data_IF_363759104615
#
_entry.id   IF_363759104615
#
_cell.length_a   1.000
_cell.length_b   1.000
_cell.length_c   1.000
_cell.angle_alpha   90.00
_cell.angle_beta   90.00
_cell.angle_gamma   90.00
#
_symmetry.space_group_name_H-M   'P 1'
#
loop_
_entity.id
_entity.type
_entity.pdbx_description
1 polymer ?
#
# COMPACT_ATOMS: atom_id res chain seq x y z
N UNK A 1 45.88 -7.66 5.31
CA UNK A 1 44.76 -8.29 5.43
C UNK A 1 43.49 -7.71 4.71
N UNK A 2 43.35 -8.82 3.54
CA UNK A 2 42.21 -8.37 2.77
C UNK A 2 40.92 -8.44 3.39
N UNK A 3 39.98 -7.46 3.89
CA UNK A 3 38.23 -7.28 3.65
C UNK A 3 37.47 -8.20 2.49
N UNK A 4 37.44 -9.47 2.81
CA UNK A 4 36.55 -9.75 2.05
C UNK A 4 35.12 -9.06 2.43
N UNK A 5 34.30 -8.71 1.53
CA UNK A 5 33.19 -8.40 1.93
C UNK A 5 32.25 -9.54 2.00
N UNK A 6 31.41 -9.09 3.22
CA UNK A 6 30.43 -9.97 3.51
C UNK A 6 29.33 -9.99 2.89
N UNK A 7 29.06 -11.14 2.01
CA UNK A 7 28.35 -11.58 1.00
C UNK A 7 26.58 -11.47 1.82
N UNK A 8 25.91 -10.61 1.05
CA UNK A 8 24.30 -10.18 1.92
C UNK A 8 23.98 -11.21 1.72
N UNK A 9 23.21 -12.28 2.92
CA UNK A 9 23.06 -13.44 2.86
C UNK A 9 21.75 -13.05 2.09
N UNK A 10 21.46 -13.68 0.69
CA UNK A 10 20.32 -13.80 -0.04
C UNK A 10 18.90 -13.78 0.65
N UNK A 11 18.04 -13.36 0.82
CA UNK A 11 16.76 -13.93 1.46
C UNK A 11 16.07 -15.04 0.09
N UNK A 12 15.88 -15.97 0.68
CA UNK A 12 15.35 -17.29 0.13
C UNK A 12 14.05 -17.21 0.35
N UNK A 13 13.22 -16.62 1.43
CA UNK A 13 12.30 -16.93 1.71
C UNK A 13 10.90 -16.41 0.64
N UNK A 14 9.70 -17.01 0.32
CA UNK A 14 8.65 -16.89 -1.01
C UNK A 14 8.27 -15.07 -1.10
N UNK A 15 8.23 -14.72 -2.02
CA UNK A 15 7.93 -13.20 -2.32
C UNK A 15 6.49 -13.04 -2.26
N UNK A 16 5.99 -12.55 -1.07
CA UNK A 16 4.71 -11.74 -1.05
C UNK A 16 4.53 -10.67 -1.63
N UNK A 17 3.95 -10.17 -2.72
CA UNK A 17 3.48 -8.68 -3.04
C UNK A 17 1.86 -8.88 -2.76
N UNK A 18 1.66 -7.87 -2.23
CA UNK A 18 0.17 -7.05 -1.90
C UNK A 18 -0.29 -5.90 -2.35
N UNK A 19 -1.00 -5.55 -3.35
CA UNK A 19 -1.30 -4.84 -4.09
C UNK A 19 -2.52 -3.73 -3.67
N UNK A 20 -1.96 -3.01 -2.59
CA UNK A 20 -2.89 -2.15 -2.19
C UNK A 20 -2.53 -1.93 -0.51
N UNK A 21 -2.74 -0.45 -0.27
CA UNK A 21 -1.53 -0.18 1.09
C UNK A 21 -2.97 0.64 1.86
N UNK A 22 -4.39 -0.30 1.63
CA UNK A 22 -5.27 -0.14 2.46
C UNK A 22 -5.64 -0.56 3.69
N UNK A 23 -6.79 -0.41 4.35
CA UNK A 23 -6.65 -1.17 5.53
C UNK A 23 -6.81 -2.58 5.51
N UNK A 24 -7.97 -3.08 4.78
CA UNK A 24 -7.73 -4.54 4.55
C UNK A 24 -6.38 -5.58 3.63
N UNK A 25 -5.25 -5.22 3.31
CA UNK A 25 -3.83 -4.94 2.61
C UNK A 25 -3.34 -5.47 3.91
N UNK A 26 -2.86 -4.45 4.85
CA UNK A 26 -2.61 -4.09 5.63
C UNK A 26 -3.07 -5.19 6.81
N UNK A 27 -4.02 -4.98 6.93
CA UNK A 27 -4.64 -6.03 8.08
C UNK A 27 -4.18 -7.85 7.83
N UNK A 28 -4.21 -8.05 6.59
CA UNK A 28 -4.23 -9.03 6.36
C UNK A 28 -2.68 -9.56 6.40
N UNK A 29 -2.04 -8.51 5.90
CA UNK A 29 -0.28 -8.85 6.61
C UNK A 29 -0.04 -8.67 7.86
N UNK A 30 -0.52 -7.52 8.49
CA UNK A 30 -0.84 -7.75 10.45
C UNK A 30 -1.04 -9.23 10.84
N UNK A 31 -2.03 -9.89 10.23
CA UNK A 31 -2.72 -11.31 10.77
C UNK A 31 -0.94 -12.39 9.99
N UNK A 32 -0.74 -12.39 9.32
CA UNK A 32 0.29 -12.98 8.66
C UNK A 32 1.56 -12.87 9.77
N UNK A 33 1.89 -12.11 9.85
CA UNK A 33 2.98 -11.44 10.55
C UNK A 33 2.99 -11.85 12.34
N UNK A 34 1.60 -11.61 12.97
CA UNK A 34 1.27 -12.41 14.25
C UNK A 34 1.39 -13.85 14.23
N UNK A 35 1.42 -14.93 13.13
CA UNK A 35 1.21 -16.14 12.84
C UNK A 35 2.97 -16.73 12.53
N UNK A 36 3.31 -16.04 11.61
CA UNK A 36 4.46 -16.51 10.91
C UNK A 36 5.64 -15.39 10.67
N UNK A 37 5.80 -13.99 11.50
CA UNK A 37 6.39 -13.52 10.77
C UNK A 37 7.91 -13.68 9.67
N UNK A 38 8.57 -14.95 9.85
CA UNK A 38 9.47 -15.45 8.97
C UNK A 38 9.18 -15.97 7.69
N UNK A 39 7.72 -16.10 7.45
CA UNK A 39 7.02 -16.78 6.63
C UNK A 39 7.70 -16.43 4.94
N UNK A 40 7.03 -14.97 4.89
CA UNK A 40 7.40 -14.05 3.69
C UNK A 40 8.68 -13.44 4.25
N UNK A 41 8.95 -12.73 2.65
CA UNK A 41 9.63 -11.28 2.42
C UNK A 41 8.09 -10.57 1.55
N UNK A 42 8.11 -9.36 2.39
CA UNK A 42 6.78 -9.10 1.73
C UNK A 42 6.86 -7.66 1.55
N UNK A 43 6.09 -6.92 0.44
CA UNK A 43 6.50 -5.66 -0.40
C UNK A 43 4.79 -5.73 -0.63
N UNK A 44 5.16 -4.32 0.02
CA UNK A 44 3.25 -3.64 0.00
C UNK A 44 3.17 -2.47 -1.42
N UNK A 45 2.42 -2.45 -2.26
CA UNK A 45 2.06 -1.17 -3.58
C UNK A 45 0.66 -0.72 -3.25
N UNK A 46 1.29 0.76 -2.83
CA UNK A 46 0.38 1.54 -2.81
C UNK A 46 0.00 2.68 -3.40
N UNK A 47 -1.35 3.08 -3.91
CA UNK A 47 -1.17 3.90 -4.68
C UNK A 47 -1.42 5.88 -4.38
N UNK A 48 -1.94 5.43 -3.08
CA UNK A 48 -1.57 6.72 -2.67
C UNK A 48 -0.25 6.71 -2.02
N UNK A 49 0.52 8.14 -2.12
CA UNK A 49 1.70 9.00 -1.54
C UNK A 49 1.76 8.79 0.02
N UNK A 50 1.08 7.71 0.48
CA UNK A 50 0.48 7.72 2.19
C UNK A 50 1.23 6.36 2.54
N UNK A 51 1.03 6.23 4.04
CA UNK A 51 1.29 5.18 4.86
C UNK A 51 -0.70 4.86 5.00
N UNK A 52 -0.43 3.40 5.62
CA UNK A 52 -1.81 3.29 5.69
C UNK A 52 -2.46 3.93 6.90
N UNK A 53 -4.06 4.69 6.15
CA UNK A 53 -4.50 5.40 7.58
C UNK A 53 -6.03 4.83 7.50
N UNK A 54 -6.83 5.12 8.89
CA UNK A 54 -8.34 4.57 8.71
C UNK A 54 -9.20 5.59 8.18
N UNK A 55 -9.48 5.55 6.74
CA UNK A 55 -10.52 6.07 6.25
C UNK A 55 -12.03 6.02 6.54
N UNK A 56 -12.32 5.45 7.47
CA UNK A 56 -13.77 5.73 8.54
C UNK A 56 -13.35 6.99 8.81
N UNK A 57 -12.15 7.37 9.25
CA UNK A 57 -12.27 8.48 10.12
C UNK A 57 -11.77 9.91 9.36
N UNK A 58 -12.04 9.80 8.19
CA UNK A 58 -11.93 11.01 7.22
C UNK A 58 -13.27 12.27 7.06
N UNK A 59 -14.06 11.47 8.02
CA UNK A 59 -15.48 12.68 8.22
C UNK A 59 -14.90 13.69 9.34
N UNK A 60 -14.19 13.29 10.49
CA UNK A 60 -13.47 13.77 11.58
C UNK A 60 -12.40 14.26 11.03
N UNK A 61 -11.71 14.09 9.71
CA UNK A 61 -10.67 15.32 9.34
C UNK A 61 -11.31 16.44 8.70
N UNK A 62 -12.06 16.05 7.74
CA UNK A 62 -13.38 17.28 6.87
C UNK A 62 -13.42 18.18 7.72
N UNK A 63 -14.02 17.30 9.27
CA UNK A 63 -14.50 18.44 9.91
C UNK A 63 -13.79 19.56 10.58
N UNK A 64 -12.32 19.28 10.72
CA UNK A 64 -11.04 19.74 11.50
C UNK A 64 -10.95 19.49 13.07
N UNK A 65 -11.53 18.80 13.38
CA UNK A 65 -11.59 17.63 14.44
C UNK A 65 -10.18 16.33 14.64
N UNK A 66 -9.44 16.05 13.53
CA UNK A 66 -8.37 15.54 13.27
C UNK A 66 -7.62 15.47 12.49
N UNK A 67 -6.21 15.33 12.45
CA UNK A 67 -5.52 15.57 11.28
C UNK A 67 -5.21 14.03 10.50
N UNK A 68 -4.45 14.09 9.76
CA UNK A 68 -3.99 13.14 9.20
C UNK A 68 -3.08 11.84 10.24
N UNK A 69 -2.37 12.59 10.91
CA UNK A 69 -1.30 11.84 12.03
C UNK A 69 -2.15 11.02 12.78
N UNK A 70 -3.48 11.59 13.17
CA UNK A 70 -4.10 10.80 13.69
C UNK A 70 -5.11 10.04 13.96
N UNK A 71 -5.08 9.53 12.41
CA UNK A 71 -5.89 8.51 11.84
C UNK A 71 -5.03 7.80 11.16
N UNK A 72 -3.21 7.82 11.49
CA UNK A 72 -2.58 6.52 10.80
C UNK A 72 -2.52 5.46 11.52
N UNK A 73 -2.80 4.14 11.02
CA UNK A 73 -2.96 2.67 11.84
C UNK A 73 -1.30 2.35 11.70
N UNK A 74 -0.89 1.88 10.18
CA UNK A 74 0.52 1.83 10.31
C UNK A 74 1.01 3.22 9.81
N UNK A 75 2.16 3.60 10.96
CA UNK A 75 3.65 4.09 10.59
C UNK A 75 4.48 3.49 9.52
N UNK A 76 5.55 4.76 9.02
CA UNK A 76 6.55 4.14 8.31
C UNK A 76 7.72 3.08 9.30
N UNK A 77 7.47 3.19 10.56
CA UNK A 77 8.51 2.69 11.76
C UNK A 77 7.82 0.70 11.62
N UNK A 78 6.87 1.02 10.98
CA UNK A 78 6.05 -0.13 11.50
C UNK A 78 6.45 -1.10 9.89
N UNK A 79 6.24 -0.48 8.67
CA UNK A 79 6.74 -1.24 8.01
C UNK A 79 7.80 -1.44 7.90
N UNK A 80 9.07 -0.75 8.65
CA UNK A 80 10.47 -0.57 8.41
C UNK A 80 10.30 -2.10 9.53
N UNK A 81 10.14 -1.78 10.79
CA UNK A 81 10.41 -2.44 11.23
C UNK A 81 10.22 -4.02 11.45
N UNK A 82 8.95 -4.04 10.83
CA UNK A 82 8.31 -5.72 10.03
C UNK A 82 9.24 -6.05 9.13
N UNK A 83 10.02 -5.38 8.31
CA UNK A 83 10.99 -5.60 7.15
C UNK A 83 10.27 -5.39 5.70
N UNK A 84 9.06 -4.64 5.43
CA UNK A 84 8.60 -4.77 4.54
C UNK A 84 8.59 -3.86 3.98
N UNK A 85 9.14 -4.04 2.79
CA UNK A 85 9.18 -2.85 1.39
C UNK A 85 8.01 -2.34 1.01
N UNK A 86 8.02 -0.91 1.57
CA UNK A 86 6.55 -0.22 0.86
C UNK A 86 6.93 0.61 0.00
N UNK A 87 6.14 0.63 -1.64
CA UNK A 87 6.03 1.41 -2.45
C UNK A 87 4.76 2.52 -2.17
N UNK A 88 4.92 3.31 -1.42
CA UNK A 88 3.58 4.37 -1.42
C UNK A 88 4.02 5.13 -2.67
N UNK A 89 3.01 5.95 -3.44
CA UNK A 89 2.54 6.29 -4.63
C UNK A 89 2.90 5.99 -5.90
N UNK A 90 3.29 4.37 -5.67
CA UNK A 90 3.11 3.81 -6.92
C UNK A 90 2.04 2.91 -7.63
N UNK A 91 1.05 3.34 -7.94
CA UNK A 91 0.12 2.41 -8.60
C UNK A 91 0.81 1.54 -9.25
N UNK A 92 0.24 0.32 -9.28
CA UNK A 92 0.53 -1.27 -9.83
C UNK A 92 -0.46 -0.93 -11.22
N UNK A 93 0.46 -0.86 -12.44
CA UNK A 93 -0.62 -1.00 -13.60
C UNK A 93 -0.65 -2.54 -14.35
N UNK A 94 0.29 -3.42 -14.42
CA UNK A 94 -0.16 -4.53 -14.84
C UNK A 94 0.05 -5.78 -13.88
N UNK A 95 0.20 -6.76 -14.08
CA UNK A 95 0.56 -7.78 -13.42
C UNK A 95 0.53 -9.24 -14.63
N UNK A 96 1.70 -9.45 -14.59
CA UNK A 96 2.08 -10.37 -15.51
C UNK A 96 2.17 -11.97 -14.88
N UNK A 97 1.01 -13.09 -14.92
CA UNK A 97 1.24 -14.34 -14.35
C UNK A 97 1.77 -14.91 -15.11
N UNK A 98 2.26 -15.28 -15.78
CA UNK A 98 3.45 -15.95 -17.10
C UNK A 98 4.90 -16.06 -15.96
N UNK A 99 5.19 -14.84 -16.01
CA UNK A 99 6.28 -14.12 -15.60
C UNK A 99 6.25 -13.98 -13.94
N UNK A 100 5.01 -14.35 -13.63
CA UNK A 100 4.79 -13.61 -11.74
C UNK A 100 5.61 -12.48 -11.78
N UNK A 101 5.55 -11.69 -12.31
CA UNK A 101 5.62 -9.95 -11.99
C UNK A 101 4.43 -9.10 -11.40
N UNK A 102 4.82 -8.09 -10.96
CA UNK A 102 4.21 -6.64 -10.77
C UNK A 102 5.17 -5.68 -11.61
N UNK A 103 4.10 -4.95 -11.92
CA UNK A 103 4.82 -3.82 -12.94
C UNK A 103 3.86 -2.36 -12.72
N UNK A 104 4.21 -1.62 -11.87
CA UNK A 104 4.03 -0.74 -11.11
C UNK A 104 4.62 0.74 -12.06
N UNK A 105 3.77 1.96 -11.82
CA UNK A 105 4.20 3.05 -12.21
C UNK A 105 5.43 3.52 -11.99
N UNK A 106 6.36 4.11 -12.22
CA UNK A 106 7.92 4.60 -12.63
C UNK A 106 8.76 3.28 -12.73
N UNK A 107 8.75 2.31 -13.71
CA UNK A 107 9.40 1.10 -14.02
C UNK A 107 9.75 0.12 -13.25
N UNK A 108 9.48 0.44 -11.70
CA UNK A 108 9.30 -0.23 -10.87
C UNK A 108 8.38 -1.89 -11.18
N UNK A 109 9.28 -2.95 -10.89
CA UNK A 109 9.17 -4.35 -11.08
C UNK A 109 9.06 -5.49 -9.68
N UNK A 110 8.25 -5.86 -9.10
CA UNK A 110 8.11 -6.88 -8.62
C UNK A 110 7.95 -8.45 -8.48
N UNK A 111 8.91 -9.26 -8.50
CA UNK A 111 8.80 -10.86 -9.04
C UNK A 111 8.09 -11.21 -7.43
N UNK A 112 6.85 -12.00 -7.43
CA UNK A 112 5.90 -12.57 -6.52
C UNK A 112 5.70 -14.30 -6.46
N UNK A 113 5.69 -15.15 -5.68
CA UNK A 113 5.43 -16.44 -5.49
C UNK A 113 4.14 -16.08 -4.81
N UNK A 114 3.72 -15.49 -4.14
CA UNK A 114 2.17 -15.22 -3.77
C UNK A 114 1.97 -13.49 -4.01
N UNK A 115 0.53 -13.83 -4.70
CA UNK A 115 0.38 -12.39 -4.67
C UNK A 115 -1.15 -12.19 -4.21
N UNK A 116 -1.51 -10.97 -3.23
CA UNK A 116 -2.93 -10.53 -2.66
C UNK A 116 -3.64 -8.86 -3.80
N UNK A 117 -4.59 -9.27 -3.82
CA UNK A 117 -5.33 -8.50 -4.71
C UNK A 117 -6.17 -7.14 -3.10
N UNK A 118 -5.67 -6.27 -3.05
CA UNK A 118 -6.39 -5.35 -1.76
C UNK A 118 -6.72 -4.11 -2.58
N UNK A 119 -6.62 -3.89 -3.56
CA UNK A 119 -7.00 -2.81 -4.47
C UNK A 119 -8.32 -2.14 -4.20
N UNK A 120 -9.03 -2.18 -3.29
CA UNK A 120 -10.16 -0.97 -2.85
C UNK A 120 -11.38 -1.24 -3.92
N UNK A 121 -11.64 -0.27 -3.88
CA UNK A 121 -13.06 0.12 -4.62
C UNK A 121 -12.75 1.46 -5.34
N UNK A 122 -13.33 2.28 -6.22
CA UNK A 122 -13.39 4.10 -6.68
C UNK A 122 -14.67 4.14 -6.37
N UNK A 123 -15.02 5.74 -6.00
CA UNK A 123 -16.02 5.77 -5.81
C UNK A 123 -17.03 6.21 -7.61
N UNK A 124 -18.24 6.29 -7.24
CA UNK A 124 -19.29 5.56 -8.67
C UNK A 124 -19.72 7.31 -8.83
N UNK A 125 -19.30 7.96 -9.57
CA UNK A 125 -19.79 9.44 -10.23
C UNK A 125 -21.08 9.03 -11.25
N UNK A 126 -22.00 9.57 -10.59
CA UNK A 126 -23.33 10.04 -11.77
C UNK A 126 -22.76 11.42 -12.24
N UNK A 127 -23.41 10.37 -13.83
CA UNK A 127 -23.33 11.28 -15.09
C UNK A 127 -24.76 12.67 -15.13
N UNK A 128 -24.23 13.35 -13.71
CA UNK A 128 -25.27 14.55 -13.37
C UNK A 128 -24.62 15.64 -13.84
N UNK A 129 -25.33 16.78 -14.35
CA UNK A 129 -25.27 18.17 -14.93
C UNK A 129 -24.61 18.80 -13.84
N UNK A 130 -22.97 19.49 -14.41
CA UNK A 130 -22.61 20.12 -13.40
C UNK A 130 -21.25 18.86 -12.53
N UNK A 131 -21.56 17.74 -12.37
CA UNK A 131 -20.58 16.15 -11.57
C UNK A 131 -19.02 16.87 -12.01
N UNK A 132 -18.77 17.75 -13.35
CA UNK A 132 -17.37 18.01 -13.46
C UNK A 132 -16.90 19.32 -13.16
N UNK A 133 -17.83 20.10 -12.52
CA UNK A 133 -17.62 21.06 -11.90
C UNK A 133 -16.28 21.41 -10.92
N UNK A 134 -15.58 22.91 -10.79
CA UNK A 134 -14.46 22.76 -10.18
C UNK A 134 -15.15 22.82 -8.91
N UNK A 135 -14.43 21.77 -7.80
CA UNK A 135 -14.91 22.05 -6.81
C UNK A 135 -16.03 20.12 -6.06
N UNK A 136 -16.40 20.25 -6.82
CA UNK A 136 -17.21 18.81 -6.94
C UNK A 136 -15.87 17.35 -6.96
N UNK A 137 -15.74 17.20 -5.65
CA UNK A 137 -15.25 15.98 -5.37
C UNK A 137 -16.08 14.70 -4.98
N UNK A 138 -15.22 13.37 -5.20
CA UNK A 138 -15.94 12.74 -4.16
C UNK A 138 -15.45 12.86 -2.84
N UNK A 139 -15.64 11.63 -2.04
CA UNK A 139 -15.54 11.53 -0.60
C UNK A 139 -14.69 10.30 -0.39
N UNK A 140 -13.24 9.72 -0.91
CA UNK A 140 -13.00 8.22 -0.92
C UNK A 140 -11.46 8.12 0.14
N UNK A 141 -10.89 9.52 -0.31
CA UNK A 141 -9.58 9.37 0.03
C UNK A 141 -9.24 10.85 0.97
N UNK A 142 -7.72 10.63 0.96
CA UNK A 142 -7.37 12.01 2.29
C UNK A 142 -7.83 13.00 1.06
N UNK A 143 -7.06 13.05 -0.17
CA UNK A 143 -7.09 14.24 -1.04
C UNK A 143 -8.38 14.71 -1.53
N UNK A 144 -9.39 13.78 -1.09
CA UNK A 144 -11.24 14.44 -1.11
C UNK A 144 -11.58 15.71 -0.08
N UNK A 145 -10.59 15.24 0.81
CA UNK A 145 -11.18 15.96 1.91
C UNK A 145 -9.66 16.95 2.86
N UNK A 146 -8.96 17.06 2.42
CA UNK A 146 -7.41 18.24 2.15
C UNK A 146 -7.97 19.35 1.27
#
# INVERSE_FOLDING_TARGET
MEHRPLKAKTDTRDHLVVIGNGMAGCRAVEELLARDPDRYRVTIFGAEPRVNYNRIMLSPVLAGEKTYEDIIINDEAWYRDNGITLHAGRKVEAIDREAKVVRAEGGLEAPYDKLVLATGSDPIRLPLPGADLNGVVAFRDLDDVL
#
